data_IF_200236309909
#
_entry.id   IF_200236309909
#
_cell.length_a   1.000
_cell.length_b   1.000
_cell.length_c   1.000
_cell.angle_alpha   90.00
_cell.angle_beta   90.00
_cell.angle_gamma   90.00
#
_symmetry.space_group_name_H-M   'P 1'
#
loop_
_entity.id
_entity.type
_entity.pdbx_description
1 polymer ?
#
# COMPACT_ATOMS: atom_id res chain seq x y z
N UNK A 1 -53.16 -39.71 60.72
CA UNK A 1 -53.73 -38.70 61.85
C UNK A 1 -52.89 -37.46 62.52
N UNK A 2 -54.01 -36.33 62.25
CA UNK A 2 -53.65 -34.88 61.98
C UNK A 2 -52.79 -34.38 63.18
N UNK A 3 -52.17 -33.78 62.47
CA UNK A 3 -51.89 -31.50 63.18
C UNK A 3 -50.96 -31.15 62.54
N UNK A 4 -51.67 -30.36 62.44
CA UNK A 4 -51.46 -28.58 61.89
C UNK A 4 -50.92 -28.07 62.69
N UNK A 5 -49.47 -27.34 62.80
CA UNK A 5 -48.94 -25.78 63.84
C UNK A 5 -48.66 -25.32 62.76
N UNK A 6 -49.64 -24.16 62.33
CA UNK A 6 -49.67 -22.48 61.83
C UNK A 6 -48.20 -22.09 61.75
N UNK A 7 -48.37 -21.40 60.85
CA UNK A 7 -46.96 -20.20 60.42
C UNK A 7 -46.85 -19.23 61.17
N UNK A 8 -45.83 -19.05 61.22
CA UNK A 8 -46.13 -16.78 61.42
C UNK A 8 -45.24 -16.35 60.04
N UNK A 9 -45.76 -15.69 59.25
CA UNK A 9 -45.52 -14.47 58.26
C UNK A 9 -44.82 -13.53 59.02
N UNK A 10 -43.64 -13.37 59.03
CA UNK A 10 -42.62 -12.53 58.80
C UNK A 10 -41.22 -11.92 57.67
N UNK A 11 -41.93 -11.01 56.74
CA UNK A 11 -40.86 -10.91 55.69
C UNK A 11 -40.41 -10.13 55.80
N UNK A 12 -38.80 -10.35 55.62
CA UNK A 12 -37.69 -9.55 55.44
C UNK A 12 -37.18 -9.74 54.22
N UNK A 13 -37.39 -9.26 53.14
CA UNK A 13 -36.15 -9.03 51.55
C UNK A 13 -34.84 -8.64 52.41
N UNK A 14 -34.46 -9.19 51.86
CA UNK A 14 -32.93 -9.03 51.78
C UNK A 14 -32.26 -9.36 50.36
N UNK A 15 -32.67 -8.65 49.33
CA UNK A 15 -31.82 -8.97 48.14
C UNK A 15 -30.34 -8.74 48.35
N UNK A 16 -29.87 -9.87 48.21
CA UNK A 16 -28.65 -9.52 48.07
C UNK A 16 -28.20 -10.05 46.52
N UNK A 17 -28.30 -8.64 46.03
CA UNK A 17 -27.69 -8.36 44.51
C UNK A 17 -26.16 -8.25 44.61
N UNK A 18 -25.85 -9.59 44.32
CA UNK A 18 -24.35 -9.93 43.83
C UNK A 18 -23.97 -9.26 42.44
N UNK A 19 -23.22 -7.93 42.41
CA UNK A 19 -23.28 -7.10 41.33
C UNK A 19 -21.66 -7.51 41.05
N UNK A 20 -21.96 -8.36 40.10
CA UNK A 20 -20.59 -8.97 39.13
C UNK A 20 -20.78 -7.89 38.29
N UNK A 21 -19.53 -7.51 38.64
CA UNK A 21 -18.60 -6.02 37.81
C UNK A 21 -17.93 -6.77 36.82
N UNK A 22 -18.60 -7.66 35.43
CA UNK A 22 -17.89 -7.60 34.43
C UNK A 22 -17.10 -5.89 34.07
N UNK A 23 -16.23 -5.91 34.74
CA UNK A 23 -15.20 -5.54 34.00
C UNK A 23 -14.80 -5.58 32.26
N UNK A 24 -15.60 -5.27 31.45
CA UNK A 24 -15.69 -5.75 29.94
C UNK A 24 -14.40 -3.71 29.74
N UNK A 25 -13.11 -4.43 29.69
CA UNK A 25 -12.14 -4.28 29.31
C UNK A 25 -12.33 -3.69 28.00
N UNK A 26 -12.64 -2.11 27.43
CA UNK A 26 -13.20 -2.02 26.93
C UNK A 26 -11.92 -0.61 26.77
N UNK A 27 -10.76 -1.85 26.24
CA UNK A 27 -8.88 -1.19 25.93
C UNK A 27 -9.30 -0.32 24.84
N UNK A 28 -8.80 0.80 24.96
CA UNK A 28 -8.76 1.78 23.93
C UNK A 28 -8.85 1.50 22.64
N UNK A 29 -9.62 1.70 22.01
CA UNK A 29 -9.88 2.07 20.25
C UNK A 29 -8.63 2.03 19.62
N UNK A 30 -9.09 1.04 18.52
CA UNK A 30 -9.48 0.66 16.79
C UNK A 30 -8.26 0.92 16.39
N UNK A 31 -6.82 0.84 17.06
CA UNK A 31 -5.14 1.38 16.35
C UNK A 31 -4.56 0.26 16.55
N UNK A 32 -4.76 -1.11 15.75
CA UNK A 32 -3.88 -2.42 15.77
C UNK A 32 -3.80 -2.91 14.81
N UNK A 33 -4.54 -2.79 13.26
CA UNK A 33 -4.55 -3.50 12.22
C UNK A 33 -3.09 -2.65 11.20
N UNK A 34 -2.90 -1.70 11.56
CA UNK A 34 -1.59 -0.58 10.76
C UNK A 34 -0.15 -1.07 11.50
N UNK A 35 -0.40 -1.38 12.92
CA UNK A 35 0.54 -1.55 13.72
C UNK A 35 2.19 -2.26 13.11
N UNK A 36 3.15 -1.35 12.67
CA UNK A 36 4.26 -2.16 12.03
C UNK A 36 4.00 -2.32 10.72
N UNK A 37 2.82 -2.22 9.82
CA UNK A 37 2.43 -2.65 8.41
C UNK A 37 2.94 -0.55 7.90
N UNK A 38 3.34 -0.71 6.73
CA UNK A 38 3.04 0.35 6.09
C UNK A 38 1.38 0.75 5.31
N UNK A 39 1.28 -0.68 4.95
CA UNK A 39 -0.34 -0.66 3.88
C UNK A 39 -0.74 -1.63 4.11
N UNK A 40 -2.17 -2.07 4.73
CA UNK A 40 -2.69 -3.60 4.49
C UNK A 40 -3.73 -3.48 2.97
N UNK A 41 -3.40 -4.27 2.36
CA UNK A 41 -4.36 -4.54 1.04
C UNK A 41 -4.86 -5.87 1.63
N UNK A 42 -6.70 -5.74 1.66
CA UNK A 42 -7.04 -6.87 1.42
C UNK A 42 -6.60 -8.08 2.76
N UNK A 43 -6.36 -7.47 3.70
CA UNK A 43 -6.02 -8.17 4.82
C UNK A 43 -4.40 -8.13 4.58
N UNK A 44 -3.68 -8.33 3.61
CA UNK A 44 -2.39 -8.76 3.26
C UNK A 44 -1.40 -7.94 4.02
N UNK A 45 -1.03 -7.39 4.98
CA UNK A 45 0.31 -6.51 5.16
C UNK A 45 1.41 -6.30 4.29
N UNK A 46 1.46 -4.81 4.15
CA UNK A 46 3.07 -4.11 3.52
C UNK A 46 3.61 -4.23 4.56
N UNK A 47 4.81 -4.69 5.39
CA UNK A 47 5.71 -3.94 6.60
C UNK A 47 6.27 -2.97 6.38
N UNK A 48 6.56 -2.53 7.19
CA UNK A 48 7.08 -1.20 7.19
C UNK A 48 8.80 -1.32 6.95
N UNK A 49 9.33 -2.17 7.08
CA UNK A 49 10.60 -2.61 7.29
C UNK A 49 10.96 -3.12 5.62
N UNK A 50 10.12 -3.76 5.01
CA UNK A 50 10.26 -3.62 3.52
C UNK A 50 10.51 -2.29 2.59
N UNK A 51 9.40 -1.64 3.01
CA UNK A 51 9.69 0.49 2.51
C UNK A 51 10.79 0.40 3.12
N UNK A 52 11.06 0.47 4.01
CA UNK A 52 12.65 1.35 4.86
C UNK A 52 14.15 0.12 4.12
N UNK A 53 13.79 -1.33 3.73
CA UNK A 53 15.06 -1.49 3.05
C UNK A 53 14.95 -0.89 2.09
N UNK A 54 13.97 -1.02 0.65
CA UNK A 54 13.72 -0.62 -0.29
C UNK A 54 14.10 0.50 -0.62
N UNK A 55 13.80 1.40 0.09
CA UNK A 55 14.47 2.86 0.54
C UNK A 55 16.01 3.20 0.21
N UNK A 56 16.72 1.97 1.17
CA UNK A 56 18.24 1.99 1.73
C UNK A 56 18.83 1.90 0.48
N UNK A 57 18.80 0.76 0.00
CA UNK A 57 18.82 -0.48 -1.42
C UNK A 57 18.98 0.71 -2.78
N UNK A 58 17.57 1.53 -3.16
CA UNK A 58 17.62 2.39 -3.85
C UNK A 58 18.40 3.52 -4.01
N UNK A 59 18.40 4.07 -2.53
CA UNK A 59 19.16 5.09 -2.41
C UNK A 59 20.65 4.94 -2.33
N UNK A 60 21.19 4.02 -2.31
CA UNK A 60 22.76 3.05 -2.31
C UNK A 60 22.58 3.11 -3.99
N UNK A 61 22.05 2.44 -4.66
CA UNK A 61 22.15 2.58 -6.23
C UNK A 61 22.17 4.02 -6.85
N UNK A 62 21.56 4.46 -6.51
CA UNK A 62 21.37 6.20 -6.87
C UNK A 62 22.69 6.86 -6.57
N UNK A 63 23.37 6.72 -5.40
CA UNK A 63 24.52 7.40 -5.24
C UNK A 63 25.75 6.85 -5.88
N UNK A 64 25.46 5.97 -6.79
CA UNK A 64 26.65 5.08 -7.29
C UNK A 64 26.35 5.44 -9.04
N UNK A 65 24.88 5.93 -9.46
CA UNK A 65 24.90 6.53 -10.58
C UNK A 65 25.63 7.90 -11.13
N UNK A 66 26.26 7.83 -12.79
CA UNK A 66 26.51 9.10 -12.75
C UNK A 66 25.98 10.06 -13.16
N UNK A 67 26.17 11.37 -12.71
CA UNK A 67 25.71 12.49 -12.47
C UNK A 67 24.59 12.67 -14.13
N UNK A 68 25.52 12.46 -14.99
CA UNK A 68 24.40 12.37 -16.27
C UNK A 68 23.38 12.14 -16.40
N UNK A 69 23.31 10.68 -15.73
CA UNK A 69 21.94 9.60 -15.61
C UNK A 69 20.36 10.06 -14.68
N UNK A 70 21.23 11.60 -13.55
CA UNK A 70 20.58 11.60 -12.92
C UNK A 70 19.93 12.98 -12.89
N UNK A 71 18.31 13.02 -13.06
CA UNK A 71 17.85 14.15 -13.48
C UNK A 71 17.63 15.36 -11.85
N UNK A 72 17.09 13.96 -11.06
CA UNK A 72 17.07 14.51 -9.79
C UNK A 72 16.87 13.43 -9.42
N UNK A 73 17.46 13.71 -8.08
CA UNK A 73 17.52 12.88 -6.64
C UNK A 73 16.10 12.45 -5.73
N UNK A 74 14.99 11.74 -5.75
CA UNK A 74 13.70 11.59 -4.69
C UNK A 74 14.44 12.02 -3.49
N UNK A 75 13.78 12.75 -2.54
CA UNK A 75 13.69 12.96 -0.99
C UNK A 75 13.36 11.34 -0.76
N UNK A 76 13.80 11.11 0.54
CA UNK A 76 13.48 10.11 1.23
C UNK A 76 11.98 9.18 1.63
N UNK A 77 11.27 10.84 1.52
CA UNK A 77 9.79 10.78 1.69
C UNK A 77 9.11 10.54 0.40
N UNK A 78 9.60 10.85 -1.11
CA UNK A 78 9.59 10.37 -1.81
C UNK A 78 9.71 9.12 -2.52
N UNK A 79 10.73 8.72 -2.18
CA UNK A 79 10.85 7.53 -2.41
C UNK A 79 9.92 6.41 -1.79
N UNK A 80 9.97 6.43 -0.29
CA UNK A 80 8.86 5.60 0.42
C UNK A 80 7.71 5.60 -0.50
N UNK A 81 7.27 6.71 -0.75
CA UNK A 81 5.98 6.82 -1.37
C UNK A 81 5.63 6.15 -2.97
N UNK A 82 7.23 6.19 -3.57
CA UNK A 82 6.69 5.63 -4.56
C UNK A 82 6.66 4.03 -4.34
N UNK A 83 7.67 3.68 -3.67
CA UNK A 83 7.91 1.89 -3.19
C UNK A 83 6.97 1.45 -2.60
N UNK A 84 5.86 2.49 -1.63
CA UNK A 84 4.54 2.11 -1.13
C UNK A 84 3.45 2.02 -2.48
N UNK A 85 3.14 2.75 -2.71
CA UNK A 85 2.14 2.79 -4.20
C UNK A 85 2.51 1.84 -5.17
N UNK A 86 3.94 1.38 -5.57
CA UNK A 86 3.91 0.17 -6.63
C UNK A 86 3.68 -0.91 -5.47
N UNK A 87 3.91 -1.10 -4.45
CA UNK A 87 3.85 -2.25 -3.37
C UNK A 87 2.29 -3.15 -3.16
N UNK A 88 0.99 -1.53 -3.16
CA UNK A 88 0.04 -1.99 -3.47
C UNK A 88 -0.22 -2.05 -5.00
N UNK A 89 -0.02 -1.15 -5.73
CA UNK A 89 -0.78 -1.57 -7.27
C UNK A 89 -0.02 -2.69 -7.55
N UNK A 90 1.33 -3.57 -7.46
CA UNK A 90 1.19 -4.88 -7.54
C UNK A 90 0.25 -6.04 -7.17
N UNK A 91 0.00 -5.75 -6.32
CA UNK A 91 -1.36 -6.17 -5.40
C UNK A 91 -2.98 -6.21 -6.19
N UNK A 92 -3.12 -4.75 -6.71
CA UNK A 92 -4.18 -4.36 -7.58
C UNK A 92 -3.94 -4.97 -8.87
N UNK A 93 -2.77 -5.19 -9.30
CA UNK A 93 -2.84 -5.38 -10.58
C UNK A 93 -2.35 -7.15 -10.81
N UNK A 94 -2.34 -7.63 -9.84
CA UNK A 94 -2.34 -9.10 -10.05
C UNK A 94 -3.66 -9.40 -10.09
N UNK A 95 -4.66 -8.93 -8.86
CA UNK A 95 -6.10 -9.25 -8.98
C UNK A 95 -6.80 -8.58 -10.34
N UNK A 96 -6.28 -7.64 -11.13
CA UNK A 96 -6.93 -7.04 -12.37
C UNK A 96 -6.71 -8.12 -13.41
N UNK A 97 -5.22 -8.64 -13.14
CA UNK A 97 -4.91 -9.43 -14.38
C UNK A 97 -5.73 -11.10 -14.22
N UNK A 98 -6.21 -11.20 -12.85
CA UNK A 98 -7.07 -13.10 -12.76
C UNK A 98 -7.95 -12.72 -12.86
N UNK A 99 -8.89 -11.63 -12.87
CA UNK A 99 -10.01 -10.88 -13.39
C UNK A 99 -9.99 -11.29 -14.54
N UNK A 100 -9.45 -11.15 -15.47
CA UNK A 100 -9.31 -11.14 -17.05
C UNK A 100 -8.80 -12.41 -17.59
N UNK A 101 -8.57 -13.13 -16.31
CA UNK A 101 -7.54 -14.47 -16.96
C UNK A 101 -6.42 -14.57 -17.63
N UNK A 102 -6.17 -13.39 -17.09
CA UNK A 102 -4.59 -13.37 -18.08
C UNK A 102 -2.88 -13.91 -17.11
N UNK A 103 -2.24 -14.55 -17.27
CA UNK A 103 -1.31 -14.91 -16.78
C UNK A 103 0.38 -14.33 -17.65
N UNK A 104 0.94 -13.88 -16.71
CA UNK A 104 2.37 -13.42 -17.53
C UNK A 104 3.33 -14.43 -16.92
N UNK A 105 4.06 -15.08 -18.13
CA UNK A 105 5.22 -16.03 -18.00
C UNK A 105 6.18 -15.45 -17.36
N UNK A 106 7.38 -16.15 -16.94
CA UNK A 106 8.81 -15.23 -16.73
C UNK A 106 9.69 -15.16 -17.72
N UNK A 107 9.02 -16.08 -19.22
CA UNK A 107 9.89 -16.48 -20.42
C UNK A 107 9.01 -14.70 -21.46
N UNK A 108 8.00 -14.35 -20.86
CA UNK A 108 7.33 -12.89 -21.62
C UNK A 108 7.89 -11.91 -20.96
N UNK A 109 7.91 -11.90 -19.62
CA UNK A 109 9.08 -10.55 -19.05
C UNK A 109 10.22 -10.41 -19.84
N UNK A 110 10.78 -11.65 -19.27
CA UNK A 110 12.60 -11.41 -20.43
C UNK A 110 12.89 -11.03 -21.28
N UNK A 111 11.53 -11.59 -22.41
CA UNK A 111 11.51 -10.87 -23.73
C UNK A 111 11.25 -9.90 -24.03
N UNK A 112 10.32 -8.86 -22.94
CA UNK A 112 9.83 -7.74 -23.23
C UNK A 112 11.09 -6.82 -22.63
N UNK A 113 11.65 -7.32 -21.18
CA UNK A 113 12.80 -6.68 -20.65
C UNK A 113 14.28 -6.45 -21.22
N UNK A 114 14.41 -7.60 -22.25
CA UNK A 114 15.76 -7.51 -23.60
C UNK A 114 15.09 -6.60 -24.38
N UNK A 115 13.75 -6.83 -24.66
CA UNK A 115 13.42 -5.22 -25.77
C UNK A 115 13.30 -4.10 -25.76
N UNK A 116 13.09 -3.74 -24.15
CA UNK A 116 13.40 -2.57 -23.84
C UNK A 116 14.77 -2.26 -23.50
N UNK A 117 15.50 -2.70 -22.99
CA UNK A 117 17.30 -2.92 -22.69
C UNK A 117 17.72 -2.82 -24.40
N UNK A 118 17.44 -3.45 -25.54
CA UNK A 118 17.72 -3.53 -26.91
C UNK A 118 17.37 -2.05 -27.17
N UNK A 119 16.56 -1.52 -27.11
CA UNK A 119 15.68 -0.08 -27.32
C UNK A 119 16.31 0.81 -26.69
N UNK A 120 16.39 1.19 -25.71
CA UNK A 120 17.07 2.27 -24.90
C UNK A 120 18.03 2.23 -24.14
N UNK A 121 19.02 1.02 -23.86
CA UNK A 121 19.97 0.56 -23.43
C UNK A 121 20.06 0.13 -21.99
N UNK A 122 20.55 -0.78 -21.25
CA UNK A 122 20.31 -1.28 -20.01
C UNK A 122 20.60 -0.05 -18.79
N UNK A 123 21.49 0.56 -18.84
CA UNK A 123 22.21 1.01 -17.95
C UNK A 123 21.55 2.33 -17.48
N UNK A 124 21.11 2.64 -18.86
CA UNK A 124 20.11 4.00 -18.98
C UNK A 124 18.69 3.47 -18.27
N UNK A 125 18.07 2.80 -19.36
CA UNK A 125 16.70 2.31 -18.29
C UNK A 125 16.60 1.85 -16.69
N UNK A 126 17.89 1.15 -16.04
CA UNK A 126 18.15 0.71 -14.62
C UNK A 126 18.29 2.20 -13.99
N UNK A 127 19.36 3.34 -14.23
CA UNK A 127 18.88 4.55 -14.22
C UNK A 127 17.69 5.69 -13.88
N UNK A 128 16.92 5.49 -14.53
CA UNK A 128 15.74 6.27 -14.97
C UNK A 128 14.36 5.05 -13.95
N UNK A 129 14.63 3.95 -14.14
CA UNK A 129 13.54 3.35 -12.76
C UNK A 129 13.73 3.20 -11.22
N UNK A 130 15.25 3.28 -10.87
CA UNK A 130 16.10 3.58 -10.27
C UNK A 130 15.63 5.10 -9.50
N UNK A 131 15.46 6.08 -10.28
CA UNK A 131 15.52 7.56 -9.82
C UNK A 131 13.53 7.86 -10.09
N UNK A 132 13.09 7.44 -10.95
CA UNK A 132 11.88 7.87 -11.09
C UNK A 132 10.57 6.98 -10.41
N UNK A 133 11.28 5.77 -10.40
CA UNK A 133 10.18 4.62 -9.70
C UNK A 133 10.38 4.06 -8.65
N UNK A 134 11.16 4.20 -7.93
CA UNK A 134 12.29 4.07 -6.87
C UNK A 134 12.19 2.12 -6.84
N UNK A 135 12.71 1.93 -8.26
CA UNK A 135 13.08 0.30 -8.07
C UNK A 135 14.45 0.10 -8.14
N UNK A 136 14.98 -0.63 -7.13
CA UNK A 136 16.33 -1.14 -7.35
C UNK A 136 16.34 -2.32 -7.98
N UNK A 137 17.83 -3.03 -8.31
CA UNK A 137 18.55 -3.05 -9.49
C UNK A 137 17.77 -5.05 -8.88
N UNK A 138 17.70 -5.30 -8.09
CA UNK A 138 17.07 -6.83 -7.25
C UNK A 138 15.58 -6.57 -7.59
N UNK A 139 15.01 -5.53 -7.97
CA UNK A 139 13.79 -5.60 -8.25
C UNK A 139 13.03 -5.07 -9.54
N UNK A 140 14.05 -5.19 -10.81
CA UNK A 140 13.66 -4.76 -11.79
C UNK A 140 13.10 -6.10 -12.66
N UNK A 141 12.67 -7.09 -12.32
CA UNK A 141 12.64 -8.11 -13.00
C UNK A 141 10.63 -7.69 -12.70
N UNK A 142 10.55 -7.77 -10.98
CA UNK A 142 8.87 -7.67 -10.74
C UNK A 142 8.91 -6.15 -11.48
N UNK A 143 9.62 -5.33 -11.92
CA UNK A 143 8.71 -4.07 -12.05
C UNK A 143 8.60 -4.10 -13.45
N UNK A 144 9.65 -4.76 -14.66
CA UNK A 144 9.28 -5.07 -16.02
C UNK A 144 7.76 -5.88 -16.26
N UNK A 145 7.85 -6.79 -14.92
CA UNK A 145 6.44 -7.98 -15.12
C UNK A 145 5.24 -7.20 -14.79
N UNK A 146 5.34 -6.08 -13.88
CA UNK A 146 4.30 -5.12 -13.80
C UNK A 146 4.01 -4.34 -14.88
N UNK A 147 4.89 -3.62 -15.42
CA UNK A 147 4.67 -2.74 -16.49
C UNK A 147 4.27 -3.75 -18.05
N UNK A 148 4.52 -4.71 -18.36
CA UNK A 148 4.41 -5.62 -18.84
C UNK A 148 2.58 -6.00 -19.04
N UNK A 149 1.79 -6.71 -17.56
CA UNK A 149 0.68 -6.35 -17.06
C UNK A 149 -0.14 -5.55 -17.10
N UNK A 150 0.38 -4.28 -16.93
CA UNK A 150 -0.42 -3.45 -17.43
C UNK A 150 -0.32 -2.88 -18.78
N UNK A 151 0.51 -3.24 -19.54
CA UNK A 151 0.23 -3.28 -21.35
C UNK A 151 -0.56 -4.02 -21.30
N UNK A 152 -0.48 -5.54 -21.56
CA UNK A 152 -1.60 -6.32 -21.78
C UNK A 152 -3.10 -5.73 -21.54
N UNK A 153 -3.20 -5.30 -19.98
CA UNK A 153 -4.43 -5.08 -19.63
C UNK A 153 -4.81 -3.95 -20.71
N UNK A 154 -4.16 -3.23 -20.21
CA UNK A 154 -4.46 -1.91 -21.54
C UNK A 154 -5.00 -1.57 -22.34
N UNK A 155 -4.21 -2.66 -23.18
CA UNK A 155 -4.46 -3.26 -24.59
C UNK A 155 -5.91 -4.27 -24.72
N UNK A 156 -5.77 -4.75 -23.65
CA UNK A 156 -7.11 -5.98 -23.82
C UNK A 156 -8.46 -4.79 -23.56
N UNK A 157 -8.59 -4.21 -22.46
CA UNK A 157 -9.59 -2.69 -22.11
C UNK A 157 -9.70 -2.37 -23.06
N UNK A 158 -8.76 -1.62 -23.90
CA UNK A 158 -9.05 -0.39 -24.75
C UNK A 158 -8.27 -1.15 -26.07
N UNK A 159 -8.53 -1.97 -27.23
CA UNK A 159 -7.62 -2.13 -28.51
C UNK A 159 -7.80 -1.52 -29.53
N UNK A 160 -8.10 -0.67 -29.51
CA UNK A 160 -8.30 -0.08 -30.35
C UNK A 160 -7.97 1.48 -29.72
N UNK A 161 -7.49 1.91 -29.02
CA UNK A 161 -7.68 3.10 -28.26
C UNK A 161 -6.05 4.03 -28.39
N UNK A 162 -6.03 5.23 -28.51
CA UNK A 162 -4.84 5.92 -28.61
C UNK A 162 -4.25 5.72 -27.12
N UNK A 163 -2.98 5.96 -27.12
CA UNK A 163 -2.37 5.51 -25.66
C UNK A 163 -2.84 6.41 -24.02
N UNK A 164 -3.60 7.32 -24.58
CA UNK A 164 -4.34 8.35 -23.21
C UNK A 164 -5.61 7.40 -23.22
N UNK A 165 -6.21 6.92 -24.09
CA UNK A 165 -7.26 6.04 -23.91
C UNK A 165 -7.05 4.75 -22.94
N UNK A 166 -5.38 4.09 -23.81
CA UNK A 166 -5.22 2.51 -22.72
C UNK A 166 -5.18 2.95 -21.66
N UNK A 167 -4.48 4.55 -21.21
CA UNK A 167 -3.91 4.42 -19.88
C UNK A 167 -5.10 4.84 -18.76
N UNK A 168 -6.48 5.93 -19.69
CA UNK A 168 -7.12 6.06 -18.80
C UNK A 168 -7.97 4.98 -18.62
N UNK A 169 -8.07 4.23 -19.74
CA UNK A 169 -9.39 2.54 -19.64
C UNK A 169 -8.49 2.03 -18.18
N UNK A 170 -7.13 1.56 -18.01
CA UNK A 170 -6.45 0.95 -17.45
C UNK A 170 -6.61 1.55 -15.94
N UNK A 171 -6.54 2.83 -15.58
CA UNK A 171 -6.47 3.48 -14.28
C UNK A 171 -8.22 3.43 -14.11
N UNK A 172 -8.85 3.21 -14.75
CA UNK A 172 -10.30 3.06 -14.47
C UNK A 172 -10.77 1.98 -14.25
N UNK A 173 -10.06 1.10 -14.78
CA UNK A 173 -9.98 -0.55 -14.37
C UNK A 173 -9.78 -0.62 -13.30
N UNK A 174 -8.52 -0.76 -12.89
CA UNK A 174 -7.52 -0.66 -11.91
C UNK A 174 -7.81 -0.02 -10.33
N UNK A 175 -8.38 1.26 -10.52
CA UNK A 175 -9.11 2.14 -9.59
C UNK A 175 -10.41 1.74 -9.18
N UNK A 176 -10.89 0.77 -9.93
CA UNK A 176 -12.16 0.21 -9.84
C UNK A 176 -11.92 -0.57 -8.74
N UNK A 177 -11.04 -1.67 -9.33
CA UNK A 177 -10.64 -3.13 -7.92
C UNK A 177 -10.02 -2.55 -6.67
N UNK A 178 -9.36 -1.38 -6.87
CA UNK A 178 -8.44 -1.05 -5.63
C UNK A 178 -9.30 -0.96 -5.06
N UNK A 179 -11.20 0.46 -5.37
CA UNK A 179 -11.90 0.90 -4.31
C UNK A 179 -12.61 -0.46 -3.67
N UNK A 180 -12.42 -1.83 -4.00
CA UNK A 180 -13.15 -2.59 -3.27
C UNK A 180 -12.29 -3.52 -2.70
N UNK A 181 -10.86 -3.56 -2.81
CA UNK A 181 -9.91 -3.87 -2.29
C UNK A 181 -9.79 -2.48 -0.84
N UNK A 182 -9.96 -3.74 0.50
CA UNK A 182 -10.36 -2.24 1.47
C UNK A 182 -8.72 -2.24 1.82
N UNK A 183 -7.82 -1.19 1.33
CA UNK A 183 -6.67 -0.39 1.52
C UNK A 183 -6.75 0.47 2.75
N UNK A 184 -5.55 -0.01 3.54
CA UNK A 184 -5.65 1.40 4.45
C UNK A 184 -3.90 1.23 4.34
N UNK A 185 -3.89 2.61 4.63
CA UNK A 185 -2.01 3.03 4.42
C UNK A 185 -1.95 3.60 5.99
N UNK A 186 -0.62 3.55 6.16
CA UNK A 186 -0.54 4.16 7.45
C UNK A 186 -0.04 5.70 7.08
N UNK A 187 -0.76 6.69 8.36
CA UNK A 187 -1.02 8.16 7.60
C UNK A 187 0.55 8.53 7.51
N UNK A 188 1.88 8.03 8.15
CA UNK A 188 2.99 9.00 8.17
C UNK A 188 4.08 8.57 6.65
N UNK A 189 3.12 7.89 5.86
CA UNK A 189 3.62 7.56 4.13
C UNK A 189 2.55 8.01 3.49
N UNK A 190 1.41 8.25 4.03
CA UNK A 190 0.06 9.05 3.18
C UNK A 190 -1.21 8.25 3.05
N UNK A 191 -2.08 8.60 1.69
CA UNK A 191 -3.03 8.09 1.97
C UNK A 191 -3.00 7.72 0.32
N UNK A 192 -3.85 6.27 -0.14
CA UNK A 192 -3.66 5.70 -1.06
C UNK A 192 -4.66 6.66 -1.97
N UNK A 193 -4.51 6.74 -3.14
CA UNK A 193 -5.39 7.70 -3.88
C UNK A 193 -5.78 6.51 -5.12
N UNK A 194 -7.11 5.72 -5.42
CA UNK A 194 -7.30 4.89 -6.44
C UNK A 194 -7.29 5.33 -7.91
N UNK A 195 -7.64 7.26 -7.51
CA UNK A 195 -7.92 7.83 -9.49
C UNK A 195 -6.11 8.02 -10.00
N UNK A 196 -5.38 7.89 -9.16
CA UNK A 196 -3.81 8.40 -9.80
C UNK A 196 -2.78 7.14 -9.56
N UNK A 197 -3.49 5.82 -8.53
CA UNK A 197 -2.79 4.55 -8.74
C UNK A 197 -1.56 4.85 -6.99
N UNK A 198 -1.79 5.43 -6.56
CA UNK A 198 -0.71 6.24 -6.24
C UNK A 198 -0.71 6.62 -4.97
N UNK A 199 0.16 6.50 -3.65
CA UNK A 199 0.46 7.16 -2.33
C UNK A 199 0.53 8.47 -2.39
N UNK A 200 -0.49 9.35 -2.22
CA UNK A 200 -0.09 10.32 -1.87
C UNK A 200 0.40 11.27 -1.11
N UNK A 201 1.17 12.33 -0.68
CA UNK A 201 1.31 13.09 0.67
C UNK A 201 -0.15 13.15 1.47
N UNK A 202 -0.27 12.85 2.38
CA UNK A 202 -1.24 13.45 3.40
C UNK A 202 -1.21 14.94 4.39
N UNK A 203 -2.52 14.93 4.89
CA UNK A 203 -1.62 16.73 5.04
C UNK A 203 -0.93 16.30 6.32
N UNK A 204 -0.28 15.53 6.69
CA UNK A 204 0.71 16.19 7.70
C UNK A 204 1.92 16.94 7.52
N UNK A 205 1.65 17.84 7.32
CA UNK A 205 2.44 19.20 7.42
C UNK A 205 3.15 19.54 8.63
N UNK A 206 2.50 19.27 9.42
CA UNK A 206 1.88 19.52 11.13
C UNK A 206 2.99 18.57 11.74
N UNK A 207 4.38 18.19 11.52
CA UNK A 207 5.04 17.44 12.21
C UNK A 207 6.53 18.22 11.92
N UNK A 208 6.49 19.92 11.73
CA UNK A 208 7.69 20.55 11.54
C UNK A 208 7.36 21.09 13.33
N UNK A 209 8.61 21.19 13.88
CA UNK A 209 8.41 22.38 15.21
C UNK A 209 8.51 23.42 14.35
N UNK A 210 7.58 24.52 15.27
CA UNK A 210 7.51 26.12 14.31
C UNK A 210 9.17 26.33 14.52
N UNK A 211 9.46 26.36 13.47
CA UNK A 211 10.58 27.78 13.39
C UNK A 211 10.72 28.79 14.40
N UNK A 212 11.17 28.81 15.53
CA UNK A 212 11.24 30.14 15.95
C UNK A 212 11.75 30.89 15.44
N UNK A 213 10.92 31.77 14.72
CA UNK A 213 11.60 33.08 13.99
C UNK A 213 12.40 34.08 15.26
N UNK A 214 13.60 33.84 14.98
CA UNK A 214 14.32 35.03 15.60
C UNK A 214 14.41 36.26 15.29
N UNK A 215 13.38 37.39 15.51
CA UNK A 215 13.70 38.61 15.23
C UNK A 215 14.94 39.21 15.60
N UNK A 216 15.12 39.86 14.32
CA UNK A 216 16.00 41.23 14.15
C UNK A 216 15.80 41.83 13.35
#
# INVERSE_FOLDING_TARGET
MLLQVREPKVKFRALLSATVAVLVLTGCSGQSELAGSAAIVAGKQIPTTLVTARVNEVRMEIEQLPASQVSQVPTLAELSRMILSRAILEEVLALGLAQQNIVVTDAQVSEFKQSVFAQYGQDVIEAQIATQNGVGLEQVDNFMRMVFGEQLLAQLLTPNGTSDEQTNGLVDYLGTISRDMDIQTSPRFGEWNPNDLQVLAGDMALSQPAAIQATQ
#
